data_IF_021916888580
#
_entry.id   IF_021916888580
#
_cell.length_a   1.000
_cell.length_b   1.000
_cell.length_c   1.000
_cell.angle_alpha   90.00
_cell.angle_beta   90.00
_cell.angle_gamma   90.00
#
_symmetry.space_group_name_H-M   'P 1'
#
loop_
_entity.id
_entity.type
_entity.pdbx_description
1 polymer ?
#
# COMPACT_ATOMS: atom_id res chain seq x y z
N UNK A 1 -7.51 13.89 5.30
CA UNK A 1 -9.24 13.24 5.37
C UNK A 1 -8.47 12.07 4.30
N UNK A 2 -9.09 11.01 3.87
CA UNK A 2 -8.60 9.87 3.13
C UNK A 2 -9.89 9.62 2.32
N UNK A 3 -9.78 9.76 0.77
CA UNK A 3 -10.24 9.30 -0.39
C UNK A 3 -10.10 7.75 -0.10
N UNK A 4 -10.94 7.03 0.09
CA UNK A 4 -11.45 5.75 0.58
C UNK A 4 -11.73 4.79 -1.01
N UNK A 5 -11.88 5.52 -2.04
CA UNK A 5 -11.84 5.11 -3.39
C UNK A 5 -10.42 4.36 -3.79
N UNK A 6 -9.51 5.35 -3.53
CA UNK A 6 -7.87 5.53 -3.92
C UNK A 6 -7.21 4.38 -2.46
N UNK A 7 -7.70 4.24 -1.27
CA UNK A 7 -6.60 3.55 -0.70
C UNK A 7 -7.40 1.99 -0.75
N UNK A 8 -6.18 1.44 -1.18
CA UNK A 8 -6.05 -0.22 -1.17
C UNK A 8 -5.66 -0.66 0.55
N UNK A 9 -5.53 0.13 1.27
CA UNK A 9 -5.17 -0.51 2.81
C UNK A 9 -4.20 -1.33 2.83
N UNK A 10 -2.64 -0.80 1.85
CA UNK A 10 -1.79 -1.59 1.95
C UNK A 10 -0.55 -1.12 3.54
N UNK A 11 -1.42 -0.24 4.21
CA UNK A 11 -0.09 -0.22 5.61
C UNK A 11 0.83 0.71 5.40
N UNK A 12 0.98 1.17 4.34
CA UNK A 12 2.76 1.88 4.58
C UNK A 12 2.18 3.17 5.11
N UNK A 13 1.42 3.56 5.18
CA UNK A 13 1.07 4.69 6.00
C UNK A 13 1.29 5.10 7.43
N UNK A 14 1.33 3.42 7.99
CA UNK A 14 1.39 3.11 9.07
C UNK A 14 3.25 3.02 9.96
N UNK A 15 3.85 2.70 8.34
CA UNK A 15 4.80 2.10 8.41
C UNK A 15 5.59 3.36 8.71
N UNK A 16 5.48 4.14 7.65
CA UNK A 16 6.19 5.59 7.53
C UNK A 16 5.85 6.37 8.66
N UNK A 17 4.89 6.02 9.00
CA UNK A 17 4.85 7.18 10.19
C UNK A 17 5.75 6.92 11.70
N UNK A 18 6.56 8.58 12.09
CA UNK A 18 7.39 8.28 12.82
C UNK A 18 7.35 8.08 13.86
N UNK A 19 5.45 8.85 14.44
CA UNK A 19 4.96 8.58 15.87
C UNK A 19 3.99 7.37 15.78
N UNK A 20 4.12 6.35 14.84
CA UNK A 20 2.84 5.27 14.85
C UNK A 20 1.47 5.54 15.49
N UNK A 21 1.13 6.71 14.73
CA UNK A 21 -0.13 6.87 14.91
C UNK A 21 -1.50 6.86 14.22
N UNK A 22 -0.93 6.09 13.07
CA UNK A 22 -2.15 5.55 12.28
C UNK A 22 -2.04 3.76 12.61
N UNK A 23 -3.45 3.72 12.94
CA UNK A 23 -3.74 2.54 13.43
C UNK A 23 -4.47 2.04 12.13
N UNK A 24 -5.33 0.86 11.84
CA UNK A 24 -6.28 0.45 11.02
C UNK A 24 -7.74 -0.45 11.69
N UNK A 25 -8.71 -0.10 10.80
CA UNK A 25 -10.02 -0.31 12.25
C UNK A 25 -10.81 -1.11 10.20
N UNK A 26 -11.65 -2.03 10.95
CA UNK A 26 -12.58 -2.31 9.53
C UNK A 26 -13.41 -1.92 9.36
N UNK A 27 -13.68 -1.55 8.24
CA UNK A 27 -15.16 -0.66 8.04
C UNK A 27 -15.82 -1.04 6.68
N UNK A 28 -17.09 -1.16 6.99
CA UNK A 28 -18.37 -1.72 5.64
C UNK A 28 -17.76 -0.50 4.89
N UNK A 29 -17.93 -1.37 3.21
CA UNK A 29 -17.99 -0.87 2.28
C UNK A 29 -18.72 -0.97 1.06
N UNK A 30 -19.77 -0.16 0.39
CA UNK A 30 -20.36 -0.46 -0.48
C UNK A 30 -19.83 -1.25 -1.74
N UNK A 31 -20.33 -2.28 -2.29
CA UNK A 31 -20.28 -3.70 -2.79
C UNK A 31 -19.17 -3.14 -4.29
N UNK A 32 -19.12 -2.13 -4.50
CA UNK A 32 -18.54 -1.45 -5.78
C UNK A 32 -17.57 -0.62 -6.12
N UNK A 33 -17.03 -0.98 -5.03
CA UNK A 33 -15.23 -0.21 -4.96
C UNK A 33 -14.55 -1.74 -5.66
N UNK A 34 -14.14 -0.76 -6.67
CA UNK A 34 -12.95 -1.36 -7.72
C UNK A 34 -11.83 -2.44 -7.30
N UNK A 35 -10.95 -1.66 -5.59
CA UNK A 35 -10.44 -1.50 -5.10
C UNK A 35 -10.20 -2.54 -4.13
N UNK A 36 -10.78 -3.33 -4.16
CA UNK A 36 -11.37 -3.99 -2.77
C UNK A 36 -10.55 -5.56 -3.18
N UNK A 37 -9.11 -5.13 -2.28
CA UNK A 37 -8.30 -6.51 -2.10
C UNK A 37 -9.21 -7.72 -1.78
N UNK A 38 -9.38 -9.02 -2.11
CA UNK A 38 -10.55 -9.74 -1.98
C UNK A 38 -9.50 -10.57 -0.56
N UNK A 39 -7.84 -10.55 -0.27
CA UNK A 39 -7.63 -11.18 0.81
C UNK A 39 -7.70 -10.13 2.03
N UNK A 40 -7.99 -8.83 2.23
CA UNK A 40 -8.22 -8.41 3.52
C UNK A 40 -9.68 -7.42 2.95
N UNK A 41 -10.76 -7.83 2.72
CA UNK A 41 -11.92 -8.24 3.05
C UNK A 41 -12.44 -9.23 3.99
N UNK A 42 -12.75 -9.29 5.05
CA UNK A 42 -13.31 -10.63 5.97
C UNK A 42 -14.99 -10.59 5.08
N UNK A 43 -14.90 -11.18 4.52
CA UNK A 43 -16.45 -11.31 3.76
C UNK A 43 -17.15 -12.05 4.27
N UNK A 44 -18.35 -11.40 5.06
CA UNK A 44 -19.83 -11.57 5.48
C UNK A 44 -20.46 -11.51 4.25
N UNK A 45 -21.43 -12.95 4.45
CA UNK A 45 -22.12 -13.34 3.16
C UNK A 45 -22.76 -12.29 2.73
N UNK A 46 -23.07 -10.95 3.19
CA UNK A 46 -23.95 -9.86 2.63
C UNK A 46 -22.71 -8.31 2.71
N UNK A 47 -21.62 -8.13 3.48
CA UNK A 47 -20.71 -7.29 3.35
C UNK A 47 -19.45 -7.04 3.02
N UNK A 48 -19.20 -6.43 2.45
CA UNK A 48 -17.18 -6.13 1.92
C UNK A 48 -16.81 -5.08 3.46
N UNK A 49 -16.38 -5.58 4.13
CA UNK A 49 -15.64 -5.16 5.18
C UNK A 49 -14.15 -4.79 4.80
N UNK A 50 -13.54 -3.55 4.66
CA UNK A 50 -11.96 -3.22 4.58
C UNK A 50 -11.33 -2.51 5.40
N UNK A 51 -10.09 -2.94 5.77
CA UNK A 51 -9.30 -2.02 6.25
C UNK A 51 -8.76 -0.73 6.40
N UNK A 52 -9.02 0.20 6.57
CA UNK A 52 -9.05 2.04 6.50
C UNK A 52 -7.92 2.47 7.88
N UNK A 53 -7.31 3.51 7.29
CA UNK A 53 -6.51 3.98 8.63
C UNK A 53 -7.68 5.11 9.38
N UNK A 54 -7.23 4.80 10.82
CA UNK A 54 -7.63 5.39 11.78
C UNK A 54 -5.87 6.75 12.01
N UNK A 55 -6.70 7.96 12.81
CA UNK A 55 -5.37 8.51 13.24
C UNK A 55 -5.51 9.12 14.70
N UNK A 56 -4.39 8.54 15.82
CA UNK A 56 -4.72 9.69 16.89
C UNK A 56 -3.69 10.74 16.51
N UNK A 57 -4.47 11.76 16.36
CA UNK A 57 -4.32 13.05 16.12
C UNK A 57 -3.02 13.89 17.33
N UNK A 58 -3.68 13.28 18.53
CA UNK A 58 -3.13 13.72 19.37
C UNK A 58 -1.26 13.44 19.81
N UNK A 59 -0.84 12.33 19.37
CA UNK A 59 0.11 12.18 18.70
C UNK A 59 1.15 12.42 17.45
N UNK A 60 0.20 12.56 16.42
CA UNK A 60 0.48 13.18 15.18
C UNK A 60 1.29 14.51 14.97
N UNK A 61 2.67 14.36 14.39
CA UNK A 61 3.14 15.49 13.80
C UNK A 61 3.08 16.40 12.76
N UNK A 62 2.06 16.21 12.25
CA UNK A 62 1.44 16.72 10.93
C UNK A 62 2.93 16.59 10.12
N UNK A 63 3.58 15.74 10.17
CA UNK A 63 4.42 15.63 8.74
C UNK A 63 4.94 15.36 7.40
N UNK A 64 3.69 14.89 7.38
CA UNK A 64 2.90 14.74 5.99
C UNK A 64 3.51 13.64 5.50
N UNK A 65 4.20 12.37 6.11
CA UNK A 65 4.66 11.47 5.03
C UNK A 65 3.88 10.73 5.28
N UNK A 66 2.44 10.20 5.76
CA UNK A 66 1.07 8.95 5.65
C UNK A 66 0.78 10.02 3.89
N UNK A 67 0.88 11.01 3.57
CA UNK A 67 0.72 11.25 1.77
C UNK A 67 1.86 11.20 1.07
N UNK A 68 2.84 12.01 1.38
CA UNK A 68 3.99 11.69 0.69
C UNK A 68 4.21 10.22 0.30
N UNK A 69 4.12 9.12 0.87
CA UNK A 69 4.75 7.82 0.91
C UNK A 69 3.27 7.45 0.28
N UNK A 70 1.72 7.31 0.40
CA UNK A 70 0.70 7.19 -0.33
C UNK A 70 1.05 6.62 -1.96
N UNK A 71 0.63 5.38 -1.92
CA UNK A 71 1.49 5.12 -3.33
C UNK A 71 -0.61 4.91 -4.57
N UNK A 72 -1.05 5.53 -3.84
CA UNK A 72 -2.33 5.82 -4.61
C UNK A 72 -2.91 6.89 -4.35
N UNK A 73 -2.16 8.19 -3.96
CA UNK A 73 -2.34 9.43 -3.02
C UNK A 73 -3.95 9.34 -2.36
N UNK A 74 -4.62 8.58 -1.73
CA UNK A 74 -5.62 8.28 -1.03
C UNK A 74 -5.55 9.09 0.24
N UNK A 75 -4.37 9.69 0.76
CA UNK A 75 -4.38 10.88 1.71
C UNK A 75 -4.30 12.21 0.74
N UNK A 76 -4.79 12.74 1.80
CA UNK A 76 -5.32 14.46 1.54
C UNK A 76 -5.40 15.36 2.63
N UNK A 77 -4.36 16.42 2.93
CA UNK A 77 -4.24 17.24 2.83
C UNK A 77 -5.29 18.24 2.88
N UNK A 78 -5.80 18.76 4.52
CA UNK A 78 -7.39 19.83 4.44
C UNK A 78 -6.51 21.09 5.08
N UNK A 79 -7.48 22.09 5.24
CA UNK A 79 -6.96 22.98 5.88
C UNK A 79 -7.76 23.62 7.31
N UNK A 80 -8.15 22.38 7.50
CA UNK A 80 -8.74 22.46 9.02
C UNK A 80 -7.24 21.91 9.99
N UNK A 81 -6.83 23.11 10.79
CA UNK A 81 -5.97 22.79 12.27
C UNK A 81 -6.43 23.07 13.42
N UNK A 82 -7.80 23.32 13.26
CA UNK A 82 -8.40 22.90 14.98
C UNK A 82 -8.40 21.34 15.53
N UNK A 83 -7.78 20.88 16.26
CA UNK A 83 -7.88 19.56 16.13
C UNK A 83 -7.67 19.95 17.93
N UNK A 84 -8.03 20.75 18.73
CA UNK A 84 -8.01 20.57 20.35
C UNK A 84 -9.63 20.44 20.74
N UNK A 85 -9.69 19.29 21.55
CA UNK A 85 -10.64 19.45 22.10
C UNK A 85 -10.18 18.94 23.93
N UNK A 86 -11.40 18.24 24.71
CA UNK A 86 -11.49 18.78 26.18
C UNK A 86 -10.81 17.32 26.47
N UNK A 87 -10.76 16.03 25.49
CA UNK A 87 -10.65 15.14 26.30
C UNK A 87 -9.64 14.37 24.97
N UNK A 88 -8.43 13.63 25.87
CA UNK A 88 -7.57 12.36 24.78
C UNK A 88 -8.38 11.89 23.69
N UNK A 89 -9.36 11.09 24.37
CA UNK A 89 -10.05 10.12 23.38
C UNK A 89 -10.76 10.60 21.94
N UNK A 90 -11.11 11.88 22.01
CA UNK A 90 -11.39 12.85 21.23
C UNK A 90 -10.85 13.27 19.91
N UNK A 91 -9.70 13.09 20.40
CA UNK A 91 -8.20 13.30 19.34
C UNK A 91 -7.53 11.87 18.79
N UNK A 92 -8.45 11.31 18.83
CA UNK A 92 -8.29 9.30 17.81
C UNK A 92 -10.09 9.86 16.75
N UNK A 93 -8.85 10.54 15.63
CA UNK A 93 -10.25 9.94 14.64
C UNK A 93 -10.39 8.69 13.75
N UNK A 94 -11.56 7.97 13.97
CA UNK A 94 -11.88 7.10 13.36
C UNK A 94 -12.09 6.91 11.68
N UNK A 95 -11.91 5.79 10.86
CA UNK A 95 -11.56 5.64 9.90
C UNK A 95 -13.07 5.96 9.38
N UNK A 96 -13.55 6.21 9.26
CA UNK A 96 -15.46 7.06 9.22
C UNK A 96 -14.90 8.28 9.18
N UNK A 97 -14.89 8.65 10.36
CA UNK A 97 -14.62 10.56 9.98
C UNK A 97 -13.15 11.03 9.49
N UNK A 98 -12.30 10.25 8.98
CA UNK A 98 -11.54 10.72 8.11
C UNK A 98 -11.66 10.55 6.58
N UNK A 99 -13.13 10.18 6.42
CA UNK A 99 -13.29 9.92 4.86
C UNK A 99 -13.64 11.01 4.30
N UNK A 100 -12.86 11.08 2.90
CA UNK A 100 -13.45 12.08 2.03
C UNK A 100 -14.80 12.40 2.00
N UNK A 101 -15.85 12.83 1.66
CA UNK A 101 -17.17 13.20 1.39
C UNK A 101 -16.67 12.94 -0.06
N UNK A 102 -17.87 11.89 -0.55
CA UNK A 102 -17.94 11.70 -1.97
C UNK A 102 -18.31 12.68 -3.07
N UNK A 103 -17.29 13.56 -3.07
CA UNK A 103 -16.97 14.23 -4.03
C UNK A 103 -16.90 13.81 -5.86
N UNK A 104 -17.10 13.96 -7.01
CA UNK A 104 -17.23 13.20 -8.09
C UNK A 104 -15.61 13.62 -8.63
N UNK A 105 -14.61 12.94 -7.88
CA UNK A 105 -13.25 12.87 -7.90
C UNK A 105 -13.12 11.62 -9.00
N UNK A 106 -11.51 12.15 -9.93
CA UNK A 106 -11.24 11.31 -10.72
C UNK A 106 -10.80 10.20 -10.50
N UNK A 107 -11.79 8.96 -10.53
CA UNK A 107 -11.74 7.59 -10.29
C UNK A 107 -10.61 6.57 -11.13
N UNK A 108 -9.46 7.43 -11.43
CA UNK A 108 -8.19 6.95 -11.62
C UNK A 108 -7.40 6.81 -10.84
N UNK A 109 -6.74 5.35 -10.75
CA UNK A 109 -5.99 5.21 -9.55
C UNK A 109 -4.69 4.61 -10.26
N UNK A 110 -3.60 5.34 -10.10
CA UNK A 110 -2.18 5.10 -10.31
C UNK A 110 -1.42 4.50 -9.37
N UNK A 111 -0.27 3.45 -9.62
CA UNK A 111 0.03 2.76 -8.49
C UNK A 111 1.40 3.54 -8.49
N UNK A 112 2.24 3.93 -7.28
CA UNK A 112 3.27 4.63 -7.48
C UNK A 112 4.55 3.75 -6.46
N UNK A 113 5.52 3.30 -6.70
CA UNK A 113 6.49 2.92 -5.87
C UNK A 113 7.09 4.08 -5.21
N UNK A 114 7.05 4.53 -4.27
CA UNK A 114 8.00 5.63 -3.37
C UNK A 114 8.84 4.94 -2.65
N UNK A 115 8.86 3.81 -2.34
CA UNK A 115 9.69 3.58 -1.46
C UNK A 115 11.28 3.17 -2.48
N UNK A 116 11.18 3.10 -3.47
CA UNK A 116 12.07 2.93 -4.65
C UNK A 116 12.72 1.32 -3.75
N UNK A 117 12.04 0.77 -3.40
CA UNK A 117 12.66 -0.87 -2.93
C UNK A 117 11.87 -1.83 -3.60
N UNK A 118 11.95 -3.01 -4.26
CA UNK A 118 11.72 -4.20 -4.78
C UNK A 118 12.01 -5.36 -3.72
N UNK A 119 10.63 -6.50 -3.05
CA UNK A 119 11.47 -7.64 -2.60
C UNK A 119 12.18 -8.69 -3.61
N UNK A 120 13.24 -9.50 -3.07
CA UNK A 120 14.40 -10.28 -3.86
C UNK A 120 13.90 -11.93 -2.88
N UNK A 121 14.37 -12.60 -3.40
CA UNK A 121 14.01 -13.92 -2.94
C UNK A 121 14.95 -15.29 -3.17
N UNK A 122 15.18 -15.38 -1.96
CA UNK A 122 16.26 -16.90 -2.00
C UNK A 122 15.47 -17.70 -1.78
N UNK A 123 16.13 -18.54 -3.07
CA UNK A 123 15.00 -19.84 -3.31
C UNK A 123 15.28 -21.42 -2.87
N UNK A 124 16.33 -21.04 -1.69
CA UNK A 124 17.04 -22.42 -1.25
C UNK A 124 15.90 -22.35 0.01
N UNK A 125 15.10 -21.39 0.42
CA UNK A 125 15.37 -21.07 2.16
C UNK A 125 13.65 -21.14 1.50
N UNK A 126 12.49 -20.51 1.05
CA UNK A 126 11.63 -20.74 0.32
C UNK A 126 10.84 -21.96 0.64
N UNK A 127 9.61 -22.13 1.20
CA UNK A 127 8.93 -23.42 1.26
C UNK A 127 7.05 -23.10 0.64
N UNK A 128 7.04 -22.79 -0.32
CA UNK A 128 6.25 -22.27 -1.41
C UNK A 128 5.08 -22.05 -0.44
N UNK A 129 4.77 -21.89 0.57
CA UNK A 129 3.79 -21.57 1.44
C UNK A 129 2.55 -20.52 1.00
N UNK A 130 2.54 -19.21 0.10
CA UNK A 130 1.82 -18.65 -0.77
C UNK A 130 1.41 -17.42 -0.04
N UNK A 131 2.02 -17.26 1.79
CA UNK A 131 1.58 -16.06 2.27
C UNK A 131 2.12 -14.93 1.87
N UNK A 132 3.04 -14.71 1.23
CA UNK A 132 3.64 -13.30 0.41
C UNK A 132 2.34 -13.15 -0.57
N UNK A 133 1.83 -13.86 -1.75
CA UNK A 133 1.02 -14.00 -2.57
C UNK A 133 -0.47 -13.36 -2.22
N UNK A 134 -1.15 -13.99 -1.02
CA UNK A 134 -2.30 -13.69 -0.25
C UNK A 134 -2.10 -12.11 0.62
N UNK A 135 -0.93 -11.51 1.09
CA UNK A 135 -1.03 -10.52 1.47
C UNK A 135 -0.33 -9.27 0.85
N UNK A 136 -0.23 -9.69 -0.48
CA UNK A 136 0.32 -9.13 -1.11
C UNK A 136 -0.99 -7.72 -1.85
N UNK A 137 -0.98 -6.20 -1.35
CA UNK A 137 -2.17 -5.45 -2.14
C UNK A 137 -2.41 -5.01 -2.97
N UNK A 138 -1.61 -4.97 -4.38
CA UNK A 138 -1.31 -5.17 -5.59
C UNK A 138 -1.14 -6.49 -6.30
N UNK A 139 -1.40 -7.68 -5.55
CA UNK A 139 -1.42 -8.71 -6.42
C UNK A 139 -0.28 -8.89 -7.38
N UNK A 140 0.74 -8.33 -6.92
CA UNK A 140 2.12 -8.36 -7.68
C UNK A 140 3.08 -9.77 -7.52
N UNK A 141 2.46 -10.77 -7.15
CA UNK A 141 3.42 -12.23 -6.86
C UNK A 141 2.45 -13.48 -7.35
N UNK A 142 2.90 -13.95 -8.85
CA UNK A 142 2.39 -15.14 -9.03
C UNK A 142 3.14 -15.99 -8.83
N UNK A 143 2.68 -17.54 -7.65
CA UNK A 143 3.52 -18.63 -7.59
C UNK A 143 3.59 -19.40 -8.47
N UNK A 144 4.67 -19.86 -9.37
CA UNK A 144 5.43 -20.67 -10.27
C UNK A 144 6.05 -21.59 -9.56
N UNK A 145 6.23 -22.72 -10.74
CA UNK A 145 6.75 -23.95 -10.07
C UNK A 145 8.44 -23.57 -10.12
N UNK A 146 9.35 -23.97 -8.95
CA UNK A 146 10.07 -23.71 -8.46
C UNK A 146 11.38 -25.02 -9.41
N UNK A 147 12.59 -24.44 -8.58
CA UNK A 147 14.30 -25.33 -9.35
C UNK A 147 13.77 -26.81 -8.05
N UNK A 148 13.46 -26.43 -6.88
CA UNK A 148 13.70 -27.11 -5.92
C UNK A 148 12.54 -28.28 -6.02
N UNK A 149 12.90 -29.45 -5.46
CA UNK A 149 11.92 -30.62 -5.85
C UNK A 149 11.83 -30.99 -4.01
N UNK A 150 10.33 -31.35 -3.33
CA UNK A 150 9.73 -31.36 -2.66
C UNK A 150 9.09 -32.93 -2.35
N UNK A 151 9.31 -33.96 -2.31
CA UNK A 151 8.62 -35.14 -2.30
C UNK A 151 7.86 -35.55 -3.57
N UNK A 152 9.16 -34.99 -5.13
CA UNK A 152 9.23 -35.70 -5.83
C UNK A 152 8.50 -34.51 -6.55
N UNK A 153 7.61 -33.29 -6.37
CA UNK A 153 7.13 -32.25 -6.81
C UNK A 153 7.53 -31.33 -6.99
N UNK A 154 7.55 -29.82 -7.92
CA UNK A 154 8.82 -28.36 -7.69
C UNK A 154 7.38 -28.32 -6.42
N UNK A 155 8.51 -26.86 -5.76
CA UNK A 155 8.38 -25.94 -5.34
C UNK A 155 7.34 -24.84 -5.05
N UNK A 156 6.34 -24.25 -5.40
CA UNK A 156 6.06 -23.09 -5.72
C UNK A 156 6.79 -21.67 -5.10
N UNK A 157 7.21 -20.83 -5.98
CA UNK A 157 7.99 -19.77 -5.38
C UNK A 157 7.23 -18.50 -6.30
N UNK A 158 7.37 -17.40 -5.02
CA UNK A 158 6.92 -16.22 -5.67
C UNK A 158 8.11 -15.47 -6.69
N UNK A 159 7.09 -15.34 -8.27
CA UNK A 159 7.71 -14.44 -9.01
C UNK A 159 7.56 -13.00 -8.84
N UNK A 160 7.73 -11.73 -9.04
CA UNK A 160 7.13 -10.94 -8.85
C UNK A 160 6.94 -9.76 -10.06
N UNK A 161 5.88 -9.49 -10.30
CA UNK A 161 5.94 -8.61 -11.05
C UNK A 161 5.94 -7.32 -10.40
N UNK A 162 7.23 -6.93 -11.00
CA UNK A 162 7.94 -5.24 -10.14
C UNK A 162 7.44 -3.88 -11.28
N UNK A 163 7.12 -4.22 -11.88
CA UNK A 163 5.26 -3.31 -12.21
C UNK A 163 4.64 -2.75 -11.47
N UNK A 164 3.93 -3.82 -10.62
CA UNK A 164 3.02 -3.47 -9.97
C UNK A 164 3.40 -3.21 -8.23
N UNK A 165 4.48 -3.84 -8.08
CA UNK A 165 5.15 -3.90 -6.86
C UNK A 165 5.43 -2.55 -6.48
N UNK A 166 4.55 -1.81 -5.34
CA UNK A 166 4.67 -0.49 -4.54
C UNK A 166 5.84 -0.90 -3.42
N UNK A 167 6.59 -1.91 -3.32
CA UNK A 167 7.28 -1.76 -2.07
C UNK A 167 6.81 -1.37 -0.61
N UNK A 168 6.08 -2.10 -0.32
CA UNK A 168 5.07 -2.26 1.09
C UNK A 168 5.70 -2.86 1.97
N UNK A 169 6.48 -4.14 1.51
CA UNK A 169 7.23 -4.86 2.47
C UNK A 169 5.93 -5.67 3.19
N UNK A 170 4.76 -5.99 2.74
CA UNK A 170 4.14 -7.17 3.41
C UNK A 170 5.14 -8.48 3.41
N UNK A 171 5.04 -8.69 1.45
CA UNK A 171 5.59 -9.98 1.27
C UNK A 171 6.12 -10.39 2.75
N UNK A 172 7.24 -9.39 2.82
CA UNK A 172 8.80 -10.11 3.59
C UNK A 172 8.06 -10.12 4.97
N UNK A 173 7.27 -9.41 5.67
CA UNK A 173 6.61 -9.27 6.99
C UNK A 173 5.76 -10.91 7.36
N UNK A 174 5.24 -11.48 6.16
CA UNK A 174 4.56 -12.41 6.54
C UNK A 174 5.26 -13.40 6.11
N UNK A 175 6.18 -13.38 5.70
CA UNK A 175 7.23 -14.60 5.77
C UNK A 175 7.62 -15.35 6.34
N UNK A 176 7.45 -16.87 6.88
CA UNK A 176 7.69 -17.46 8.25
C UNK A 176 9.35 -18.02 8.20
N UNK A 177 9.64 -17.67 7.28
CA UNK A 177 11.34 -18.68 7.08
C UNK A 177 12.14 -17.29 6.37
N UNK A 178 11.23 -16.20 6.40
CA UNK A 178 12.66 -15.15 6.32
C UNK A 178 13.29 -15.33 4.86
N UNK A 179 12.71 -15.60 3.60
CA UNK A 179 13.09 -15.61 2.36
C UNK A 179 13.21 -15.07 1.62
N UNK A 180 12.47 -13.81 2.18
CA UNK A 180 12.39 -12.66 1.46
C UNK A 180 12.85 -11.35 2.12
N UNK A 181 14.02 -10.39 1.19
CA UNK A 181 14.60 -8.83 1.35
C UNK A 181 13.93 -8.42 0.43
N UNK A 182 14.00 -7.08 1.24
CA UNK A 182 14.12 -5.51 0.22
C UNK A 182 15.14 -5.34 -0.48
N UNK A 183 15.38 -4.85 -1.65
CA UNK A 183 16.54 -4.27 -1.86
C UNK A 183 16.33 -2.90 -2.35
N UNK A 184 17.43 -2.24 -2.98
CA UNK A 184 17.12 -0.84 -3.65
C UNK A 184 17.04 -1.01 -5.08
N UNK A 185 16.23 -0.81 -5.56
CA UNK A 185 16.31 -0.73 -7.45
C UNK A 185 16.84 0.58 -7.88
N UNK A 186 17.89 0.56 -8.41
CA UNK A 186 18.86 0.62 -9.24
C UNK A 186 17.73 2.11 -10.49
N UNK A 187 17.33 3.52 -9.69
CA UNK A 187 16.54 4.02 -10.75
C UNK A 187 17.56 4.64 -11.93
N UNK A 188 17.10 4.37 -13.41
CA UNK A 188 17.85 4.78 -14.34
C UNK A 188 17.95 6.88 -14.00
N UNK A 189 19.21 6.65 -14.24
CA UNK A 189 19.51 8.03 -13.81
C UNK A 189 18.68 9.05 -14.34
N UNK A 190 18.00 10.12 -13.77
CA UNK A 190 17.14 11.08 -14.21
C UNK A 190 15.82 11.12 -14.10
N UNK A 191 15.56 9.80 -13.56
CA UNK A 191 13.70 9.50 -12.42
C UNK A 191 14.21 8.92 -11.42
N UNK A 192 14.95 9.69 -10.86
CA UNK A 192 14.81 9.18 -8.93
C UNK A 192 13.74 9.77 -8.92
N UNK A 193 12.73 8.81 -8.15
CA UNK A 193 11.39 9.12 -7.68
C UNK A 193 9.97 8.55 -8.28
N UNK A 194 9.34 8.39 -9.31
CA UNK A 194 8.43 8.26 -9.81
C UNK A 194 8.38 6.89 -10.96
N UNK A 195 8.09 5.87 -10.67
CA UNK A 195 6.91 4.85 -11.33
C UNK A 195 5.62 4.84 -11.62
N UNK A 196 4.96 5.42 -12.72
CA UNK A 196 3.82 5.42 -12.56
C UNK A 196 3.00 4.27 -13.10
N UNK A 197 2.46 2.86 -12.34
CA UNK A 197 2.47 1.64 -12.42
C UNK A 197 0.63 2.12 -12.57
N UNK A 198 -0.16 2.29 -13.67
CA UNK A 198 -1.66 1.90 -13.98
C UNK A 198 -2.24 0.46 -13.78
N UNK A 199 -3.17 0.47 -12.96
CA UNK A 199 -3.77 -0.82 -12.95
C UNK A 199 -3.82 -1.97 -14.20
N UNK A 200 -3.65 -1.39 -14.89
CA UNK A 200 -3.61 -2.02 -16.43
C UNK A 200 -2.86 -2.87 -16.71
N UNK A 201 -1.54 -2.80 -16.02
CA UNK A 201 0.07 -3.44 -16.12
C UNK A 201 0.76 -2.54 -17.34
N UNK A 202 0.10 -1.25 -17.95
CA UNK A 202 1.51 -0.26 -18.78
C UNK A 202 1.85 0.20 -17.88
N UNK A 203 3.41 0.36 -17.71
CA UNK A 203 4.20 1.29 -17.42
C UNK A 203 4.11 2.77 -18.44
N UNK A 204 3.40 3.60 -18.11
CA UNK A 204 3.78 5.03 -18.54
C UNK A 204 4.80 5.94 -17.52
N UNK A 205 5.56 6.40 -18.63
CA UNK A 205 6.83 7.12 -18.21
C UNK A 205 5.51 8.47 -18.20
N UNK A 206 5.13 9.11 -17.23
CA UNK A 206 4.57 10.59 -17.56
C UNK A 206 5.17 11.42 -17.90
N UNK A 207 5.90 11.73 -18.56
CA UNK A 207 6.87 13.09 -18.63
C UNK A 207 6.48 14.09 -18.33
N UNK A 208 4.61 13.92 -18.34
CA UNK A 208 3.32 15.19 -17.84
C UNK A 208 3.83 15.30 -16.63
N UNK A 209 4.54 14.71 -15.40
CA UNK A 209 4.51 14.84 -14.00
C UNK A 209 5.99 15.39 -13.73
N UNK A 210 7.11 15.01 -14.31
CA UNK A 210 7.80 15.25 -13.97
C UNK A 210 8.15 16.44 -13.43
N UNK A 211 9.16 16.71 -11.96
CA UNK A 211 9.16 18.08 -10.96
C UNK A 211 9.61 18.48 -12.15
N UNK A 212 8.96 19.79 -12.24
CA UNK A 212 9.91 21.05 -13.00
C UNK A 212 10.94 21.67 -11.93
N UNK A 213 12.11 21.89 -12.49
CA UNK A 213 13.12 22.10 -11.82
C UNK A 213 12.97 23.34 -11.28
N UNK A 214 12.43 23.98 -9.67
CA UNK A 214 12.75 25.13 -9.21
C UNK A 214 13.90 25.71 -9.92
N UNK A 215 13.55 26.85 -10.16
CA UNK A 215 14.82 27.67 -10.21
C UNK A 215 15.50 28.06 -9.20
N UNK A 216 16.82 27.65 -9.63
CA UNK A 216 17.86 28.40 -7.93
C UNK A 216 17.87 29.99 -7.76
#
# INVERSE_FOLDING_TARGET
>A
MIDWYKCIGCELCAKVCPNECIYFEFVEVDEKSPYLLPQRAIMDENKEVVRRPAVDVGHCLFCGNCSEYCPTDAWMFSQEFEHADYSREDLFYHAEELKKPDDASDKKIVLINRIGEHPTLEVDVCIGCRKCERECPTRCIDMVDGPLLRKGKPIVIPEFDYNKCIGCQQCVDVCPVDCLHMEEVGFPAGMEGFYNINFEGEVRLLEEDAPQKIPK
#
